data_IF_983836663811
#
_entry.id   IF_983836663811
#
_cell.length_a   1.000
_cell.length_b   1.000
_cell.length_c   1.000
_cell.angle_alpha   90.00
_cell.angle_beta   90.00
_cell.angle_gamma   90.00
#
_symmetry.space_group_name_H-M   'P 1'
#
loop_
_entity.id
_entity.type
_entity.pdbx_description
1 polymer ?
#
# COMPACT_ATOMS: atom_id res chain seq x y z
N UNK A 1 35.40 44.56 -22.97
CA UNK A 1 36.15 43.56 -23.95
C UNK A 1 34.63 42.76 -24.07
N UNK A 2 33.94 43.06 -25.69
CA UNK A 2 33.06 42.25 -26.07
C UNK A 2 33.50 41.28 -26.72
N UNK A 3 32.74 39.80 -27.18
CA UNK A 3 32.25 39.25 -28.15
C UNK A 3 31.17 38.42 -28.07
N UNK A 4 30.80 38.85 -29.03
CA UNK A 4 29.35 38.34 -29.44
C UNK A 4 29.54 36.93 -30.24
N UNK A 5 28.09 36.03 -30.07
CA UNK A 5 27.79 35.37 -31.07
C UNK A 5 26.45 34.76 -31.32
N UNK A 6 25.76 35.36 -31.64
CA UNK A 6 24.23 34.86 -32.22
C UNK A 6 23.42 34.30 -33.58
N UNK A 7 22.45 33.85 -33.84
CA UNK A 7 21.88 33.63 -34.92
C UNK A 7 21.86 32.36 -35.25
N UNK A 8 20.83 31.74 -35.75
CA UNK A 8 19.19 31.84 -36.22
C UNK A 8 18.45 30.73 -36.56
N UNK A 9 17.06 30.46 -36.31
CA UNK A 9 15.89 29.92 -36.13
C UNK A 9 15.57 29.92 -38.32
N UNK A 10 15.62 28.89 -39.09
CA UNK A 10 14.34 28.72 -39.77
C UNK A 10 13.00 27.02 -40.11
N UNK A 11 11.96 27.91 -39.95
CA UNK A 11 10.47 27.26 -39.88
C UNK A 11 10.62 26.69 -41.61
N UNK A 12 9.64 25.69 -41.33
CA UNK A 12 9.55 25.12 -43.05
C UNK A 12 7.87 24.03 -42.76
N UNK A 13 7.00 24.97 -42.61
CA UNK A 13 5.14 23.62 -43.03
C UNK A 13 5.57 22.99 -44.29
N UNK A 14 4.89 22.29 -44.58
CA UNK A 14 3.84 22.03 -45.48
C UNK A 14 3.11 20.00 -45.40
N UNK A 15 1.56 20.21 -45.05
CA UNK A 15 0.62 19.80 -45.28
C UNK A 15 0.52 18.22 -45.92
N UNK A 16 -0.36 17.16 -44.79
CA UNK A 16 -1.06 16.34 -45.69
C UNK A 16 -1.18 15.25 -44.65
N UNK A 17 -2.54 15.04 -44.64
CA UNK A 17 -3.47 13.80 -44.49
C UNK A 17 -3.65 13.34 -45.83
N UNK A 18 -4.59 11.93 -45.54
CA UNK A 18 -4.99 11.01 -44.71
C UNK A 18 -4.81 9.41 -44.64
N UNK A 19 -6.04 8.78 -44.29
CA UNK A 19 -6.02 7.84 -44.02
C UNK A 19 -5.69 6.38 -43.50
N UNK A 20 -5.82 5.90 -42.46
CA UNK A 20 -6.59 4.05 -42.58
C UNK A 20 -6.04 2.85 -42.77
N UNK A 21 -5.44 1.84 -41.96
CA UNK A 21 -5.46 0.36 -42.25
C UNK A 21 -5.43 -0.23 -40.83
N UNK A 22 -6.04 -1.07 -39.90
CA UNK A 22 -6.92 -2.12 -39.78
C UNK A 22 -5.76 -3.34 -40.00
N UNK A 23 -5.34 -3.88 -38.75
CA UNK A 23 -5.25 -5.28 -38.57
C UNK A 23 -4.03 -5.77 -38.66
N UNK A 24 -3.73 -6.16 -37.16
CA UNK A 24 -2.77 -7.59 -36.93
C UNK A 24 -3.55 -8.54 -36.01
N UNK A 25 -4.24 -9.46 -36.46
CA UNK A 25 -4.68 -10.26 -35.07
C UNK A 25 -3.27 -11.71 -34.71
N UNK A 26 -3.30 -11.56 -33.68
CA UNK A 26 -1.89 -12.67 -33.00
C UNK A 26 -3.36 -13.51 -32.70
N UNK A 27 -3.14 -14.91 -33.22
CA UNK A 27 -4.07 -16.13 -32.87
C UNK A 27 -2.77 -16.61 -31.84
N UNK A 28 -3.46 -16.46 -30.35
CA UNK A 28 -2.78 -17.31 -29.40
C UNK A 28 -3.54 -18.35 -28.94
N UNK A 29 -3.66 -19.49 -29.11
CA UNK A 29 -4.01 -20.79 -29.21
C UNK A 29 -4.53 -20.98 -27.59
N UNK A 30 -5.68 -21.81 -27.23
CA UNK A 30 -6.66 -21.74 -25.83
C UNK A 30 -5.92 -23.40 -25.71
N UNK A 31 -5.80 -23.35 -24.28
CA UNK A 31 -5.62 -24.35 -23.17
C UNK A 31 -7.20 -24.65 -23.05
N UNK A 32 -7.71 -25.88 -23.55
CA UNK A 32 -9.01 -26.63 -22.87
C UNK A 32 -8.54 -26.60 -21.43
N UNK A 33 -10.01 -26.18 -20.75
CA UNK A 33 -10.24 -26.49 -19.79
C UNK A 33 -11.08 -25.68 -18.46
N UNK A 34 -11.68 -25.07 -19.04
CA UNK A 34 -12.74 -24.28 -18.37
C UNK A 34 -14.11 -24.59 -18.70
N UNK A 35 -14.82 -25.59 -17.47
CA UNK A 35 -16.72 -25.79 -18.16
C UNK A 35 -17.27 -24.12 -17.79
N UNK A 36 -17.54 -23.28 -18.87
CA UNK A 36 -18.43 -22.20 -18.81
C UNK A 36 -19.78 -22.64 -17.89
N UNK A 37 -19.86 -21.74 -16.97
CA UNK A 37 -21.01 -22.06 -16.15
C UNK A 37 -22.21 -21.30 -16.89
N UNK A 38 -23.08 -21.94 -17.67
CA UNK A 38 -24.29 -21.50 -18.54
C UNK A 38 -25.43 -20.95 -17.71
N UNK A 39 -25.53 -19.71 -18.05
CA UNK A 39 -26.10 -18.98 -17.09
C UNK A 39 -27.38 -19.01 -17.60
N UNK A 40 -27.96 -20.45 -17.36
CA UNK A 40 -29.74 -20.46 -17.85
C UNK A 40 -29.97 -20.34 -16.44
N UNK A 41 -30.90 -19.06 -16.29
CA UNK A 41 -32.35 -19.30 -16.02
C UNK A 41 -32.56 -20.86 -15.45
N UNK A 42 -32.80 -21.34 -14.07
CA UNK A 42 -33.20 -22.87 -14.05
C UNK A 42 -34.09 -22.70 -14.93
N UNK A 43 -34.34 -24.61 -15.13
CA UNK A 43 -35.30 -23.95 -16.57
C UNK A 43 -37.18 -24.25 -15.62
N UNK A 44 -36.96 -24.15 -14.18
CA UNK A 44 -38.68 -24.02 -13.48
C UNK A 44 -38.55 -22.57 -13.14
N UNK A 45 -38.04 -21.52 -13.50
CA UNK A 45 -37.86 -20.33 -13.47
C UNK A 45 -38.81 -19.53 -14.51
N UNK A 46 -38.10 -20.02 -16.05
CA UNK A 46 -38.95 -19.96 -17.47
C UNK A 46 -40.35 -20.72 -17.24
N UNK A 47 -40.63 -21.48 -16.14
CA UNK A 47 -41.76 -22.38 -16.12
C UNK A 47 -42.70 -21.16 -15.58
N UNK A 48 -42.48 -20.88 -14.59
CA UNK A 48 -42.99 -19.81 -13.46
C UNK A 48 -43.78 -18.75 -14.62
N UNK A 49 -42.91 -17.77 -15.33
CA UNK A 49 -42.66 -16.87 -16.18
C UNK A 49 -44.15 -17.26 -16.78
N UNK A 50 -44.11 -18.45 -17.97
CA UNK A 50 -45.14 -19.17 -18.40
C UNK A 50 -46.31 -19.07 -18.10
N UNK A 51 -46.49 -19.54 -16.71
CA UNK A 51 -47.36 -19.67 -15.75
C UNK A 51 -48.10 -18.47 -15.30
N UNK A 52 -48.08 -17.90 -14.88
CA UNK A 52 -47.98 -16.48 -14.57
C UNK A 52 -48.83 -15.31 -15.85
N UNK A 53 -47.79 -15.41 -16.85
CA UNK A 53 -48.27 -14.91 -17.99
C UNK A 53 -49.78 -15.74 -18.93
N UNK A 54 -49.40 -16.85 -18.54
CA UNK A 54 -51.09 -17.39 -18.68
C UNK A 54 -52.26 -17.47 -18.60
N UNK A 55 -52.15 -17.17 -16.98
CA UNK A 55 -53.53 -16.93 -15.71
C UNK A 55 -53.81 -15.44 -16.11
N UNK A 56 -53.08 -14.32 -16.90
CA UNK A 56 -53.59 -13.08 -17.42
C UNK A 56 -54.13 -13.22 -18.71
N UNK A 57 -54.25 -14.28 -19.16
CA UNK A 57 -54.57 -14.74 -20.18
C UNK A 57 -56.23 -14.89 -20.51
N UNK A 58 -56.91 -15.52 -19.06
CA UNK A 58 -58.02 -16.24 -18.94
C UNK A 58 -59.15 -15.33 -19.08
N UNK A 59 -60.30 -16.02 -19.51
CA UNK A 59 -61.32 -15.44 -19.40
C UNK A 59 -62.37 -15.93 -18.22
N UNK A 60 -63.61 -15.04 -18.21
CA UNK A 60 -64.31 -15.09 -16.61
C UNK A 60 -65.39 -15.68 -16.80
N UNK A 61 -65.74 -16.74 -17.26
CA UNK A 61 -66.65 -17.48 -17.19
C UNK A 61 -66.89 -19.05 -16.64
N UNK A 62 -67.73 -19.51 -15.42
CA UNK A 62 -67.92 -20.43 -14.83
C UNK A 62 -67.67 -21.37 -15.04
N UNK A 63 -67.35 -22.33 -16.24
CA UNK A 63 -66.68 -23.65 -16.16
C UNK A 63 -65.15 -23.36 -15.84
N UNK A 64 -64.64 -22.35 -16.69
CA UNK A 64 -62.94 -22.24 -16.11
C UNK A 64 -62.65 -21.79 -14.66
N UNK A 65 -63.28 -22.06 -13.61
CA UNK A 65 -63.51 -21.93 -12.61
C UNK A 65 -62.56 -22.84 -11.64
N UNK A 66 -63.32 -24.10 -12.01
CA UNK A 66 -62.87 -25.42 -11.35
C UNK A 66 -61.10 -25.89 -12.05
N UNK A 67 -60.78 -25.30 -13.66
CA UNK A 67 -59.75 -25.54 -14.32
C UNK A 67 -58.70 -24.56 -13.21
N UNK A 68 -59.31 -23.14 -12.82
CA UNK A 68 -58.23 -22.21 -12.44
C UNK A 68 -58.03 -22.84 -10.85
N UNK A 69 -58.95 -23.49 -10.01
CA UNK A 69 -58.44 -23.77 -9.06
C UNK A 69 -57.40 -25.02 -9.27
N UNK A 70 -57.72 -26.20 -10.25
CA UNK A 70 -56.80 -27.61 -10.24
C UNK A 70 -55.27 -26.57 -10.64
N UNK A 71 -55.38 -25.54 -11.24
CA UNK A 71 -53.83 -25.39 -11.60
C UNK A 71 -53.27 -24.29 -10.81
N UNK A 72 -54.14 -23.14 -10.30
CA UNK A 72 -53.84 -22.99 -8.77
C UNK A 72 -53.13 -23.54 -7.57
N UNK A 73 -53.61 -24.69 -7.49
CA UNK A 73 -52.87 -26.15 -6.54
C UNK A 73 -52.06 -26.73 -7.02
N UNK A 74 -51.75 -26.77 -8.45
CA UNK A 74 -50.35 -26.69 -8.88
C UNK A 74 -49.70 -25.74 -8.67
N UNK A 75 -49.90 -24.54 -8.90
CA UNK A 75 -48.61 -23.14 -8.70
C UNK A 75 -48.20 -23.27 -7.13
N UNK A 76 -49.73 -23.69 -6.05
CA UNK A 76 -48.76 -24.13 -4.86
C UNK A 76 -48.09 -24.88 -4.74
N UNK A 77 -47.89 -25.94 -5.23
CA UNK A 77 -47.30 -27.00 -4.64
C UNK A 77 -46.12 -27.01 -5.69
N UNK A 78 -46.16 -25.94 -6.83
CA UNK A 78 -44.80 -26.02 -7.57
C UNK A 78 -43.81 -24.84 -6.88
N UNK A 79 -44.76 -23.95 -6.03
CA UNK A 79 -43.86 -22.41 -4.84
C UNK A 79 -43.55 -23.84 -3.65
N UNK A 80 -44.13 -24.27 -2.94
CA UNK A 80 -43.97 -25.47 -1.99
C UNK A 80 -42.32 -26.26 -2.22
N UNK A 81 -42.56 -26.82 -3.51
CA UNK A 81 -41.43 -27.44 -4.05
C UNK A 81 -40.22 -26.49 -4.43
N UNK A 82 -40.22 -25.28 -4.62
CA UNK A 82 -39.29 -24.31 -4.84
C UNK A 82 -39.02 -23.75 -3.73
N UNK A 83 -39.51 -23.86 -2.37
CA UNK A 83 -39.08 -23.48 -1.07
C UNK A 83 -38.49 -24.76 -0.68
N UNK A 84 -39.10 -25.53 -0.63
CA UNK A 84 -38.32 -27.14 -0.41
C UNK A 84 -36.46 -26.87 -0.80
N UNK A 85 -36.42 -26.59 -2.44
CA UNK A 85 -35.63 -26.75 -3.41
C UNK A 85 -34.53 -25.35 -2.94
N UNK A 86 -34.75 -24.33 -2.36
CA UNK A 86 -34.68 -23.02 -1.92
C UNK A 86 -33.99 -23.47 -0.28
N UNK A 87 -34.55 -23.74 0.54
CA UNK A 87 -33.80 -24.54 1.96
C UNK A 87 -33.02 -25.90 1.57
N UNK A 88 -33.53 -26.83 0.90
CA UNK A 88 -32.57 -27.90 0.35
C UNK A 88 -31.04 -26.70 0.39
N UNK A 89 -31.23 -26.04 -0.77
CA UNK A 89 -30.14 -25.28 -1.66
C UNK A 89 -29.48 -24.17 -0.26
N UNK A 90 -30.07 -23.83 0.94
CA UNK A 90 -29.50 -23.22 1.95
C UNK A 90 -29.24 -24.26 2.97
N UNK A 91 -29.10 -25.34 3.15
CA UNK A 91 -28.97 -26.35 4.13
C UNK A 91 -28.11 -26.80 3.77
N UNK A 92 -27.50 -26.63 2.17
CA UNK A 92 -26.26 -27.29 1.77
C UNK A 92 -24.89 -26.42 2.14
N UNK A 93 -25.13 -26.18 3.84
CA UNK A 93 -24.06 -25.26 4.00
C UNK A 93 -22.74 -25.68 3.34
N UNK A 94 -21.81 -24.22 3.52
CA UNK A 94 -20.25 -24.61 2.32
C UNK A 94 -19.35 -25.72 3.04
N UNK A 95 -18.64 -26.02 2.08
CA UNK A 95 -17.65 -27.65 3.10
C UNK A 95 -17.37 -26.65 3.77
N UNK A 96 -17.32 -28.80 4.65
CA UNK A 96 -16.37 -28.30 6.00
C UNK A 96 -15.11 -28.09 6.01
N UNK A 97 -14.67 -27.98 4.64
CA UNK A 97 -12.98 -28.00 4.53
C UNK A 97 -13.11 -25.97 4.53
N UNK A 98 -13.94 -25.54 3.83
CA UNK A 98 -14.07 -24.17 3.63
C UNK A 98 -14.09 -23.32 5.08
N UNK A 99 -14.31 -24.39 6.74
CA UNK A 99 -14.56 -23.63 7.37
C UNK A 99 -13.11 -23.95 7.95
N UNK A 100 -12.31 -24.37 8.03
CA UNK A 100 -11.25 -24.42 8.44
C UNK A 100 -9.98 -23.35 8.01
N UNK A 101 -9.80 -22.10 9.01
CA UNK A 101 -9.37 -20.40 8.72
C UNK A 101 -7.81 -21.10 7.79
N UNK A 102 -7.20 -22.06 8.38
CA UNK A 102 -5.53 -22.02 7.75
C UNK A 102 -6.03 -22.66 6.22
N UNK A 103 -6.76 -23.31 5.74
CA UNK A 103 -6.75 -23.62 4.52
C UNK A 103 -7.64 -22.49 3.85
N UNK A 104 -8.38 -21.53 3.91
CA UNK A 104 -8.54 -19.97 3.69
C UNK A 104 -7.74 -19.46 3.52
N UNK A 105 -6.87 -19.39 4.62
CA UNK A 105 -6.05 -18.20 4.74
C UNK A 105 -4.96 -18.61 3.53
N UNK A 106 -4.33 -19.89 3.50
CA UNK A 106 -3.55 -20.43 2.51
C UNK A 106 -4.43 -19.92 1.44
N UNK A 107 -5.66 -20.46 0.70
CA UNK A 107 -5.75 -20.14 -0.41
C UNK A 107 -5.77 -18.19 -0.82
N UNK A 108 -5.99 -18.10 0.09
CA UNK A 108 -5.74 -16.07 0.41
C UNK A 108 -4.18 -15.85 -0.15
N UNK A 109 -3.40 -16.22 0.72
CA UNK A 109 -1.48 -15.96 0.52
C UNK A 109 -1.51 -16.40 -0.65
N UNK A 110 -2.17 -17.63 -1.76
CA UNK A 110 -1.46 -17.90 -2.72
C UNK A 110 -1.93 -16.79 -3.94
N UNK A 111 -2.97 -16.41 -3.91
CA UNK A 111 -3.73 -15.23 -4.45
C UNK A 111 -2.48 -13.54 -4.71
N UNK A 112 -1.94 -13.50 -3.49
CA UNK A 112 -1.43 -12.23 -3.17
C UNK A 112 -0.48 -11.44 -4.36
N UNK A 113 0.36 -12.87 -4.94
CA UNK A 113 1.42 -12.10 -5.68
C UNK A 113 0.64 -11.16 -6.44
N UNK A 114 -0.17 -11.30 -7.57
CA UNK A 114 -0.80 -10.62 -8.67
C UNK A 114 -2.61 -10.26 -8.79
N UNK A 115 -2.84 -10.47 -7.96
CA UNK A 115 -4.78 -10.61 -8.08
C UNK A 115 -5.26 -9.89 -7.16
N UNK A 116 -5.26 -9.04 -6.42
CA UNK A 116 -6.00 -7.89 -5.41
C UNK A 116 -7.35 -8.10 -6.24
N UNK A 117 -7.59 -8.07 -7.28
CA UNK A 117 -9.14 -8.20 -7.81
C UNK A 117 -9.78 -9.19 -7.00
N UNK A 118 -8.99 -10.11 -7.61
CA UNK A 118 -9.73 -11.65 -6.70
C UNK A 118 -9.63 -11.97 -5.54
N UNK A 119 -8.77 -11.27 -4.85
CA UNK A 119 -8.94 -11.46 -3.32
C UNK A 119 -10.33 -10.34 -2.70
N UNK A 120 -10.31 -9.31 -3.61
CA UNK A 120 -11.60 -8.60 -3.06
C UNK A 120 -12.84 -9.34 -3.70
N UNK A 121 -12.75 -9.79 -5.29
CA UNK A 121 -13.98 -10.65 -5.63
C UNK A 121 -14.11 -12.16 -4.68
N UNK A 122 -13.24 -12.22 -4.27
CA UNK A 122 -13.44 -13.90 -2.71
C UNK A 122 -14.09 -13.25 -1.58
N UNK A 123 -13.62 -11.95 -1.01
CA UNK A 123 -14.02 -11.08 -0.13
C UNK A 123 -15.77 -11.34 0.04
N UNK A 124 -16.08 -10.78 -0.82
CA UNK A 124 -18.03 -10.61 -1.45
C UNK A 124 -18.48 -11.73 -2.12
N UNK A 125 -17.55 -13.15 -2.03
CA UNK A 125 -18.41 -14.83 -2.29
C UNK A 125 -19.08 -14.89 -0.94
N UNK A 126 -18.31 -15.42 0.04
CA UNK A 126 -19.20 -15.94 1.39
C UNK A 126 -18.19 -15.14 2.26
N UNK A 127 -19.09 -15.66 3.82
CA UNK A 127 -18.73 -14.63 5.30
C UNK A 127 -17.44 -15.61 5.57
N UNK A 128 -16.76 -17.30 5.03
CA UNK A 128 -15.93 -17.49 5.38
C UNK A 128 -14.29 -17.16 4.84
N UNK A 129 -14.85 -16.63 3.61
CA UNK A 129 -13.48 -15.88 2.92
C UNK A 129 -13.83 -14.66 3.49
N UNK A 130 -14.64 -13.99 3.58
CA UNK A 130 -14.58 -12.12 4.12
C UNK A 130 -13.20 -11.89 4.89
N UNK A 131 -13.31 -12.12 6.16
CA UNK A 131 -12.36 -11.46 6.85
C UNK A 131 -10.72 -11.83 6.27
N UNK A 132 -10.33 -13.13 6.43
CA UNK A 132 -9.16 -13.41 5.80
C UNK A 132 -8.84 -12.64 4.00
N UNK A 133 -10.01 -12.70 3.55
CA UNK A 133 -9.41 -12.33 1.72
C UNK A 133 -9.28 -10.85 2.31
N UNK A 134 -9.80 -9.91 3.05
CA UNK A 134 -9.83 -8.91 3.65
C UNK A 134 -8.26 -8.56 4.14
N UNK A 135 -8.06 -9.78 5.25
CA UNK A 135 -6.62 -9.46 6.00
C UNK A 135 -6.01 -9.82 4.53
N UNK A 136 -5.48 -10.22 4.08
CA UNK A 136 -4.71 -10.59 2.39
C UNK A 136 -5.10 -9.39 1.58
N UNK A 137 -5.74 -8.92 1.26
CA UNK A 137 -5.96 -7.63 -0.03
C UNK A 137 -5.79 -6.01 1.05
N UNK A 138 -5.43 -6.20 2.43
CA UNK A 138 -5.62 -4.74 2.73
C UNK A 138 -4.11 -4.68 3.44
N UNK A 139 -3.46 -5.93 3.26
CA UNK A 139 -2.15 -6.08 4.01
C UNK A 139 -1.03 -5.33 3.61
N UNK A 140 -0.76 -5.49 2.26
CA UNK A 140 0.55 -4.51 1.78
C UNK A 140 -0.27 -3.55 0.72
N UNK A 141 0.23 -1.97 1.15
CA UNK A 141 -0.57 -0.91 0.86
C UNK A 141 0.61 -0.16 0.07
N UNK A 142 0.40 0.37 -1.00
CA UNK A 142 1.32 1.30 -1.81
C UNK A 142 1.10 2.51 -2.06
N UNK A 143 -0.12 2.91 -1.16
CA UNK A 143 -0.10 4.28 -1.06
C UNK A 143 -1.22 4.49 -0.11
N UNK A 144 -1.34 5.73 0.97
CA UNK A 144 -2.51 6.18 1.78
C UNK A 144 -3.61 6.01 1.04
N UNK A 145 -3.69 6.86 -0.49
CA UNK A 145 -4.89 7.31 -0.62
C UNK A 145 -6.07 5.75 -1.14
N UNK A 146 -5.56 4.37 -1.39
CA UNK A 146 -6.67 3.22 -0.58
C UNK A 146 -7.52 3.33 0.39
N UNK A 147 -6.72 3.43 2.00
CA UNK A 147 -7.72 3.75 2.80
C UNK A 147 -8.70 5.29 2.66
N UNK A 148 -8.06 6.49 2.10
CA UNK A 148 -9.06 7.15 2.21
C UNK A 148 -9.84 7.28 0.73
N UNK A 149 -10.20 6.40 -0.11
CA UNK A 149 -11.70 5.77 -0.84
C UNK A 149 -11.91 5.30 -0.01
N UNK A 150 -12.08 4.92 1.11
CA UNK A 150 -13.07 3.97 1.79
C UNK A 150 -14.25 5.16 2.69
N UNK A 151 -13.80 6.37 2.81
CA UNK A 151 -14.36 7.34 3.04
C UNK A 151 -15.34 8.33 1.82
N UNK A 152 -16.79 7.92 2.09
CA UNK A 152 -17.79 7.96 0.80
C UNK A 152 -17.85 9.31 0.90
N UNK A 153 -18.11 9.98 -0.43
CA UNK A 153 -18.13 11.41 -0.62
C UNK A 153 -17.33 12.46 0.02
N UNK A 154 -16.80 12.10 0.48
CA UNK A 154 -15.26 12.62 1.55
C UNK A 154 -14.51 13.50 0.43
N UNK A 155 -13.83 12.12 -0.40
CA UNK A 155 -13.21 12.52 -1.21
C UNK A 155 -13.42 11.92 -2.74
N UNK A 156 -12.79 13.04 -3.68
CA UNK A 156 -12.89 12.53 -4.89
C UNK A 156 -11.78 12.36 -5.37
N UNK A 157 -12.00 11.44 -6.56
CA UNK A 157 -10.37 10.99 -7.18
C UNK A 157 -10.66 11.90 -8.75
N UNK A 158 -9.71 12.30 -9.38
CA UNK A 158 -9.41 12.70 -10.27
C UNK A 158 -8.26 12.62 -10.80
N UNK A 159 -8.00 12.57 -12.51
CA UNK A 159 -6.79 12.66 -13.10
C UNK A 159 -5.95 13.80 -12.54
N UNK A 160 -5.55 14.36 -12.60
CA UNK A 160 -4.13 15.57 -12.74
C UNK A 160 -3.00 15.01 -13.90
N UNK A 161 -3.13 15.91 -15.34
CA UNK A 161 -1.74 15.34 -15.76
C UNK A 161 -0.23 15.94 -14.95
N UNK A 162 0.58 14.88 -14.90
CA UNK A 162 1.49 14.90 -14.36
C UNK A 162 2.66 15.08 -15.69
N UNK A 163 3.23 16.30 -15.77
CA UNK A 163 4.35 16.81 -16.79
C UNK A 163 5.76 15.32 -17.23
N UNK A 164 5.83 15.03 -15.74
CA UNK A 164 6.67 13.64 -15.58
C UNK A 164 6.76 12.22 -15.22
N UNK A 165 5.19 11.78 -14.86
CA UNK A 165 4.90 10.92 -14.49
C UNK A 165 3.54 10.03 -15.56
N UNK A 166 2.84 10.64 -16.05
CA UNK A 166 1.94 10.61 -16.36
C UNK A 166 0.96 10.86 -15.59
N UNK A 167 -0.67 10.54 -15.69
CA UNK A 167 -1.98 10.83 -15.11
C UNK A 167 -1.97 10.68 -14.24
N UNK A 168 -1.39 11.50 -12.52
CA UNK A 168 -1.38 10.91 -11.63
C UNK A 168 -2.92 10.96 -11.15
N UNK A 169 -3.53 9.98 -9.98
CA UNK A 169 -4.75 9.61 -8.94
C UNK A 169 -4.51 10.79 -7.66
N UNK A 170 -5.15 11.69 -8.36
CA UNK A 170 -5.18 12.76 -7.26
C UNK A 170 -6.51 12.81 -6.43
N UNK A 171 -6.88 13.06 -5.73
CA UNK A 171 -7.66 13.51 -4.46
C UNK A 171 -7.77 14.82 -4.20
N UNK A 172 -9.32 14.93 -3.63
CA UNK A 172 -10.01 16.37 -3.25
C UNK A 172 -10.72 16.47 -2.37
N UNK A 173 -10.57 17.13 -1.21
CA UNK A 173 -12.06 17.04 -0.09
C UNK A 173 -12.59 18.12 -0.44
N UNK A 174 -13.94 16.67 -0.59
CA UNK A 174 -15.38 17.60 -0.94
C UNK A 174 -15.76 17.99 0.06
N UNK A 175 -16.12 17.76 1.15
CA UNK A 175 -16.67 18.26 2.29
C UNK A 175 -16.07 18.27 3.84
N UNK A 176 -16.02 18.55 4.60
CA UNK A 176 -15.42 18.50 6.01
C UNK A 176 -15.74 17.21 6.48
N UNK A 177 -14.46 16.58 6.70
CA UNK A 177 -14.78 15.04 7.77
C UNK A 177 -14.94 15.15 9.20
N UNK A 178 -16.28 14.06 9.41
CA UNK A 178 -16.97 13.92 10.33
C UNK A 178 -16.76 12.74 11.35
N UNK A 179 -16.62 12.35 11.96
CA UNK A 179 -16.22 11.07 13.51
C UNK A 179 -17.04 9.93 12.03
N UNK A 180 -17.80 10.04 12.08
CA UNK A 180 -18.44 8.94 11.31
C UNK A 180 -18.21 7.94 9.82
N UNK A 181 -17.11 9.30 9.19
CA UNK A 181 -16.45 9.12 7.96
C UNK A 181 -15.13 7.63 8.34
N UNK A 182 -14.89 7.71 9.67
CA UNK A 182 -13.17 7.10 9.94
C UNK A 182 -13.85 5.30 10.43
N UNK A 183 -15.16 5.21 10.43
CA UNK A 183 -15.71 3.64 10.39
C UNK A 183 -15.11 2.84 9.52
N UNK A 184 -15.12 3.15 7.77
CA UNK A 184 -14.74 2.36 7.37
C UNK A 184 -13.15 2.21 7.10
N UNK A 185 -12.22 2.96 7.22
CA UNK A 185 -10.70 3.56 6.73
C UNK A 185 -10.38 2.56 7.86
N UNK A 186 -10.91 2.91 8.98
CA UNK A 186 -10.01 2.26 10.36
C UNK A 186 -10.17 0.90 10.74
N UNK A 187 -11.23 0.38 9.96
CA UNK A 187 -11.39 -1.04 10.01
C UNK A 187 -10.59 -1.71 8.65
N UNK A 188 -10.38 -0.69 7.61
CA UNK A 188 -9.35 -1.33 6.73
C UNK A 188 -7.69 -1.04 7.18
N UNK A 189 -7.57 -0.28 7.95
CA UNK A 189 -6.01 0.24 8.51
C UNK A 189 -5.83 -0.38 9.23
N UNK A 190 -6.20 -0.71 10.16
CA UNK A 190 -5.84 -2.49 11.29
C UNK A 190 -5.41 -3.38 10.50
N UNK A 191 -6.24 -3.39 9.24
CA UNK A 191 -5.37 -4.84 8.35
C UNK A 191 -3.92 -4.39 7.64
N UNK A 192 -3.86 -3.73 7.74
CA UNK A 192 -2.82 -2.99 6.53
C UNK A 192 -1.03 -3.10 7.57
N UNK A 193 -0.16 -4.06 7.38
CA UNK A 193 0.82 -4.35 7.85
C UNK A 193 2.66 -3.62 7.21
N UNK A 194 2.50 -3.54 5.85
CA UNK A 194 3.34 -3.27 5.36
C UNK A 194 2.44 -1.85 4.18
N UNK A 195 2.98 -0.65 4.96
CA UNK A 195 2.84 0.96 4.23
C UNK A 195 4.04 1.48 3.50
N UNK A 196 4.09 1.44 1.81
CA UNK A 196 4.39 1.90 1.26
C UNK A 196 3.97 3.70 0.97
N UNK A 197 4.29 4.83 1.42
CA UNK A 197 4.14 5.88 0.95
C UNK A 197 5.30 6.80 -0.27
N UNK A 198 5.51 6.27 -1.29
CA UNK A 198 6.29 6.58 -1.99
C UNK A 198 5.22 7.66 -3.03
N UNK A 199 6.76 8.43 -3.12
CA UNK A 199 6.75 9.70 -3.98
C UNK A 199 8.06 8.91 -4.72
N UNK A 200 8.46 8.66 -5.97
CA UNK A 200 9.65 8.61 -6.31
C UNK A 200 10.75 8.94 -6.13
N UNK A 201 11.80 8.89 -5.99
CA UNK A 201 13.31 9.77 -5.54
C UNK A 201 13.33 10.53 -6.37
N UNK A 202 12.77 12.38 -6.25
CA UNK A 202 12.90 13.48 -6.77
C UNK A 202 11.41 13.67 -8.01
N UNK A 203 10.44 12.46 -7.05
CA UNK A 203 9.30 13.20 -7.40
C UNK A 203 8.42 13.70 -6.00
N UNK A 204 7.84 14.89 -6.45
CA UNK A 204 6.91 14.98 -5.54
C UNK A 204 6.08 14.14 -4.90
N UNK A 205 5.30 13.95 -3.84
CA UNK A 205 4.61 13.64 -3.14
C UNK A 205 3.04 13.93 -4.31
N UNK A 206 1.95 12.67 -4.21
CA UNK A 206 0.49 13.30 -5.15
C UNK A 206 0.41 14.50 -4.19
N UNK A 207 0.20 15.42 -5.35
CA UNK A 207 0.33 16.99 -4.67
C UNK A 207 -1.22 16.93 -4.18
N UNK A 208 -2.26 15.65 -4.13
CA UNK A 208 -3.29 15.93 -3.49
C UNK A 208 -2.81 15.59 -1.94
N UNK A 209 -2.07 14.90 -1.67
CA UNK A 209 -1.48 14.43 -0.27
C UNK A 209 -0.96 15.10 0.85
N UNK A 210 -0.54 16.34 0.01
CA UNK A 210 0.27 17.34 0.14
C UNK A 210 -0.53 18.14 1.34
N UNK A 211 -1.96 18.08 0.49
CA UNK A 211 -2.89 19.38 1.00
C UNK A 211 -4.12 18.47 1.83
N UNK A 212 -4.06 16.97 1.96
CA UNK A 212 -4.75 16.38 2.42
C UNK A 212 -4.59 15.54 4.16
N UNK A 213 -3.23 15.51 3.93
CA UNK A 213 -2.38 15.38 5.11
C UNK A 213 -2.64 16.31 6.43
N UNK A 214 -2.83 17.48 5.94
CA UNK A 214 -2.95 18.57 7.09
C UNK A 214 -4.42 18.25 8.19
N UNK A 215 -5.37 18.40 6.87
CA UNK A 215 -6.69 17.81 7.49
C UNK A 215 -6.90 16.50 8.53
N UNK A 216 -6.21 15.20 8.01
CA UNK A 216 -6.15 14.34 8.46
C UNK A 216 -5.52 14.44 9.87
N UNK A 217 -4.31 15.20 9.89
CA UNK A 217 -3.66 15.13 11.34
C UNK A 217 -4.70 15.63 12.36
N UNK A 218 -5.55 16.85 12.17
CA UNK A 218 -6.76 17.24 12.71
C UNK A 218 -7.75 16.65 13.09
N UNK A 219 -8.36 15.68 12.06
CA UNK A 219 -9.01 14.40 11.93
C UNK A 219 -9.29 13.35 12.75
N UNK A 220 -8.35 12.94 12.98
CA UNK A 220 -7.73 11.49 13.14
C UNK A 220 -8.08 11.01 14.92
N UNK A 221 -9.49 9.96 14.67
CA UNK A 221 -9.71 10.26 16.34
C UNK A 221 -8.71 9.55 17.03
N UNK A 222 -7.83 8.66 16.59
CA UNK A 222 -6.97 7.87 17.44
C UNK A 222 -5.39 8.24 17.16
N UNK A 223 -4.77 7.76 17.50
CA UNK A 223 -3.18 8.40 17.75
C UNK A 223 -2.27 8.03 16.72
N UNK A 224 -2.74 6.91 15.88
CA UNK A 224 -2.26 6.25 14.58
C UNK A 224 -3.13 5.62 14.05
N UNK A 225 -3.23 5.94 12.62
CA UNK A 225 -3.85 5.71 11.58
C UNK A 225 -3.89 3.86 11.23
N UNK A 226 -2.58 3.40 11.50
CA UNK A 226 -2.19 2.07 11.24
C UNK A 226 -1.70 1.63 12.57
N UNK A 227 -2.40 1.02 13.52
CA UNK A 227 -2.23 0.52 14.93
C UNK A 227 -1.52 -0.47 14.70
N UNK A 228 -1.97 -1.24 13.69
CA UNK A 228 -0.87 -3.00 13.28
C UNK A 228 0.39 -2.70 12.26
N UNK A 229 0.83 -1.32 11.97
CA UNK A 229 1.73 -1.82 10.98
C UNK A 229 3.42 -1.89 11.37
N UNK A 230 4.22 -2.71 10.91
CA UNK A 230 5.10 -3.68 10.85
C UNK A 230 6.46 -3.11 9.81
N UNK A 231 5.99 -2.15 8.46
CA UNK A 231 6.94 -2.00 7.91
C UNK A 231 6.17 -0.59 7.11
N UNK A 232 7.26 0.34 6.91
CA UNK A 232 6.56 1.95 6.91
C UNK A 232 7.59 2.32 5.79
N UNK A 233 7.08 2.46 4.79
CA UNK A 233 8.36 2.87 4.14
C UNK A 233 7.91 4.72 3.43
N UNK A 234 8.64 5.52 3.38
CA UNK A 234 8.09 6.94 2.98
C UNK A 234 9.07 7.48 2.51
N UNK A 235 9.41 8.05 1.82
CA UNK A 235 10.27 9.38 1.58
C UNK A 235 9.36 10.79 1.35
N UNK A 236 9.01 11.11 2.71
CA UNK A 236 8.02 12.42 2.63
C UNK A 236 9.08 13.83 2.26
N UNK A 237 8.80 14.79 1.83
CA UNK A 237 9.33 16.39 1.38
C UNK A 237 9.23 16.93 2.72
N UNK A 238 9.76 18.06 2.77
CA UNK A 238 9.99 18.72 3.84
C UNK A 238 8.77 18.89 4.90
N UNK A 239 7.71 19.71 4.15
CA UNK A 239 6.63 20.01 4.91
C UNK A 239 5.53 18.46 5.49
N UNK A 240 6.02 17.58 4.88
CA UNK A 240 5.05 16.21 5.07
C UNK A 240 5.89 15.49 6.55
N UNK A 241 6.76 15.34 6.37
CA UNK A 241 7.76 14.86 8.00
C UNK A 241 6.85 15.47 9.02
N UNK A 242 6.24 16.25 9.49
CA UNK A 242 5.76 16.58 10.27
C UNK A 242 4.91 15.60 10.71
N UNK A 243 3.98 14.67 9.63
CA UNK A 243 2.95 14.17 9.64
C UNK A 243 3.32 12.76 9.54
N UNK A 244 4.95 12.16 10.08
CA UNK A 244 5.40 11.02 10.54
C UNK A 244 4.38 10.53 11.86
N UNK A 245 4.24 11.12 12.81
CA UNK A 245 3.76 10.34 14.18
C UNK A 245 2.60 9.92 13.88
N UNK A 246 1.84 10.52 12.89
CA UNK A 246 -0.09 9.98 12.71
C UNK A 246 0.50 8.70 12.02
N UNK A 247 1.46 8.14 11.12
CA UNK A 247 1.66 6.74 10.52
C UNK A 247 2.34 5.68 11.59
N UNK A 248 3.28 6.06 12.30
CA UNK A 248 4.20 5.58 13.21
C UNK A 248 3.30 4.46 14.22
N UNK A 249 3.81 3.43 14.60
CA UNK A 249 3.16 2.95 16.04
C UNK A 249 4.18 2.00 16.62
N UNK A 250 4.05 1.30 17.97
CA UNK A 250 4.77 0.77 18.46
C UNK A 250 4.81 -0.60 18.64
N UNK A 251 4.42 -1.41 17.55
CA UNK A 251 4.53 -2.57 16.29
C UNK A 251 5.09 -2.43 15.36
N UNK A 252 5.88 -1.01 14.85
CA UNK A 252 6.85 -0.52 13.60
C UNK A 252 8.01 -1.54 13.91
N UNK A 253 8.31 -2.97 13.17
CA UNK A 253 9.80 -3.43 13.16
C UNK A 253 10.52 -3.08 12.06
N UNK A 254 10.16 -2.39 11.03
CA UNK A 254 10.98 -1.77 9.82
C UNK A 254 10.59 -0.38 9.47
N UNK A 255 11.96 0.25 9.36
CA UNK A 255 11.16 1.91 9.27
C UNK A 255 12.61 2.43 7.83
N UNK A 256 11.85 2.57 6.54
CA UNK A 256 12.48 3.33 5.78
C UNK A 256 11.78 5.01 5.30
N UNK A 257 13.18 6.02 5.66
CA UNK A 257 12.79 7.32 5.45
C UNK A 257 13.80 7.44 4.94
N UNK A 258 13.34 8.59 3.95
CA UNK A 258 14.55 10.19 3.05
C UNK A 258 14.11 11.52 3.80
N UNK A 259 14.89 11.98 4.53
CA UNK A 259 14.21 13.27 5.04
C UNK A 259 14.99 14.59 4.88
N UNK A 260 14.61 15.92 4.52
CA UNK A 260 15.30 16.85 4.39
C UNK A 260 15.50 17.38 5.66
N UNK A 261 16.87 17.70 5.94
CA UNK A 261 17.19 18.35 7.36
C UNK A 261 16.80 19.96 7.35
N UNK A 262 15.14 20.01 8.12
CA UNK A 262 14.91 21.19 8.32
C UNK A 262 15.24 21.00 10.30
N UNK A 263 14.55 22.18 10.93
CA UNK A 263 14.97 22.28 12.21
C UNK A 263 13.94 21.24 12.76
N UNK A 264 12.75 21.56 12.38
CA UNK A 264 11.63 21.51 12.30
C UNK A 264 11.46 19.16 11.98
N UNK A 265 11.81 18.95 11.30
CA UNK A 265 12.03 17.66 11.01
C UNK A 265 12.90 16.87 12.00
N UNK A 266 14.29 17.96 12.30
CA UNK A 266 15.43 16.87 13.48
C UNK A 266 14.43 17.22 14.81
N UNK A 267 13.70 17.96 15.15
CA UNK A 267 13.01 18.23 16.36
C UNK A 267 11.85 16.76 16.42
N UNK A 268 11.02 16.42 15.16
CA UNK A 268 10.51 15.40 15.48
C UNK A 268 10.83 14.34 15.19
N UNK A 269 12.56 14.21 14.43
CA UNK A 269 12.60 12.82 14.52
C UNK A 269 13.46 12.38 16.27
N UNK A 270 14.14 13.31 16.68
CA UNK A 270 14.27 13.01 18.23
C UNK A 270 13.18 12.59 19.22
N UNK A 271 12.15 12.81 18.85
CA UNK A 271 10.81 12.13 19.42
C UNK A 271 10.36 11.24 18.93
N UNK A 272 10.72 10.42 18.15
CA UNK A 272 10.12 9.30 17.74
C UNK A 272 10.49 8.16 18.23
N UNK A 273 11.87 7.90 18.56
CA UNK A 273 12.42 6.87 19.36
C UNK A 273 11.12 6.31 20.56
N UNK A 274 11.01 7.18 21.36
CA UNK A 274 9.52 7.05 22.29
C UNK A 274 8.87 6.26 21.68
N UNK A 275 8.48 5.96 20.21
CA UNK A 275 7.39 4.84 19.32
C UNK A 275 7.61 4.13 19.23
N UNK A 276 9.06 3.72 19.28
CA UNK A 276 9.64 2.64 18.39
C UNK A 276 10.36 1.68 19.88
N UNK A 277 9.40 0.58 20.21
CA UNK A 277 9.60 -0.37 21.20
C UNK A 277 10.09 -1.78 20.42
N UNK A 278 9.58 -2.24 19.16
CA UNK A 278 10.43 -3.41 18.62
C UNK A 278 11.04 -3.22 17.50
N UNK A 279 11.46 -1.92 16.79
CA UNK A 279 12.28 -1.64 15.63
C UNK A 279 13.37 -2.24 15.13
N UNK A 280 13.26 -3.27 14.22
CA UNK A 280 14.43 -3.95 13.99
C UNK A 280 15.17 -3.65 13.05
N UNK A 281 14.90 -3.05 12.14
CA UNK A 281 15.34 -2.61 10.71
C UNK A 281 14.93 -0.85 10.42
N UNK A 282 15.85 -0.42 10.14
CA UNK A 282 15.83 1.14 10.48
C UNK A 282 16.69 1.37 8.83
N UNK A 283 16.13 2.28 7.84
CA UNK A 283 17.10 3.01 6.83
C UNK A 283 16.72 4.58 6.88
N UNK A 284 18.01 5.43 7.18
CA UNK A 284 17.79 7.22 6.99
C UNK A 284 18.29 7.30 5.90
N UNK A 285 17.65 7.44 5.17
CA UNK A 285 18.53 8.33 4.45
C UNK A 285 18.30 10.25 4.49
N UNK A 286 19.86 10.93 5.17
CA UNK A 286 19.70 12.44 4.69
C UNK A 286 20.84 12.84 4.31
N UNK A 287 20.95 13.43 3.26
CA UNK A 287 22.08 14.48 2.97
C UNK A 287 22.29 15.32 4.27
N UNK A 288 23.33 15.09 4.80
CA UNK A 288 24.24 16.08 5.64
C UNK A 288 24.69 16.99 5.03
N UNK A 289 24.43 18.25 5.71
CA UNK A 289 25.06 19.66 5.01
C UNK A 289 25.62 20.23 6.25
N UNK A 290 25.29 19.86 7.76
CA UNK A 290 25.90 20.67 8.39
C UNK A 290 25.90 19.54 9.71
N UNK A 291 26.54 19.76 10.94
CA UNK A 291 26.74 19.30 12.43
C UNK A 291 25.57 19.19 12.69
N UNK A 292 24.19 20.04 12.81
CA UNK A 292 23.41 20.24 14.09
C UNK A 292 22.57 18.95 13.55
N UNK A 293 22.45 18.49 12.54
CA UNK A 293 21.87 17.29 11.53
C UNK A 293 22.42 16.37 11.77
N UNK A 294 23.49 15.76 11.89
CA UNK A 294 24.70 14.90 12.40
C UNK A 294 24.11 14.22 13.43
N UNK A 295 24.26 15.74 14.96
CA UNK A 295 23.54 15.45 16.30
C UNK A 295 22.59 14.85 16.49
N UNK A 296 21.21 15.70 15.64
CA UNK A 296 20.33 15.25 15.54
C UNK A 296 19.76 13.90 15.59
N UNK A 297 20.65 13.32 14.33
CA UNK A 297 20.21 11.83 13.92
C UNK A 297 21.33 10.74 14.84
N UNK A 298 22.66 11.79 15.10
CA UNK A 298 23.08 10.63 16.25
C UNK A 298 22.30 10.65 17.66
N UNK A 299 21.25 11.29 18.28
CA UNK A 299 20.75 11.61 18.99
C UNK A 299 19.56 10.72 18.77
N UNK A 300 19.03 10.41 17.75
CA UNK A 300 18.22 9.43 17.69
C UNK A 300 18.66 8.48 17.67
N UNK A 301 19.97 7.92 16.95
CA UNK A 301 20.55 6.36 16.75
C UNK A 301 20.71 5.66 18.26
N UNK A 302 21.18 6.73 19.28
CA UNK A 302 21.14 6.43 20.72
C UNK A 302 20.21 5.91 21.47
N UNK A 303 19.05 6.42 20.92
CA UNK A 303 17.49 6.33 21.71
C UNK A 303 17.32 4.62 21.07
N UNK A 304 17.67 4.30 20.30
CA UNK A 304 16.71 3.13 19.94
C UNK A 304 18.07 1.90 20.44
N UNK A 305 17.24 0.98 20.53
CA UNK A 305 18.14 -0.03 21.36
C UNK A 305 17.97 -1.53 21.03
N UNK A 306 17.30 -2.14 20.15
CA UNK A 306 16.95 -3.22 19.26
C UNK A 306 17.47 -3.38 17.72
N UNK A 307 17.60 -2.62 17.35
CA UNK A 307 18.15 -2.55 16.08
C UNK A 307 19.00 -3.58 15.67
N UNK A 308 18.53 -4.67 14.76
CA UNK A 308 19.05 -5.72 13.81
C UNK A 308 20.02 -5.15 12.22
N UNK A 309 19.02 -4.65 11.43
CA UNK A 309 19.90 -3.48 10.42
C UNK A 309 19.62 -2.46 11.03
N UNK A 310 20.75 -1.93 10.44
CA UNK A 310 21.00 -0.20 10.56
C UNK A 310 21.66 0.21 8.92
N UNK A 311 20.59 1.04 8.71
CA UNK A 311 21.26 2.19 7.65
C UNK A 311 21.07 3.27 7.44
N UNK A 312 22.32 4.24 7.17
CA UNK A 312 22.55 5.44 7.80
C UNK A 312 23.95 6.09 7.41
N UNK A 313 23.02 7.44 6.93
CA UNK A 313 24.56 8.03 6.67
C UNK A 313 25.47 8.46 7.27
N UNK A 314 26.98 8.84 7.35
CA UNK A 314 27.72 8.96 8.26
C UNK A 314 27.34 9.66 9.96
N UNK A 315 27.64 8.69 10.61
CA UNK A 315 27.53 8.48 12.17
C UNK A 315 28.13 9.34 12.66
N UNK A 316 28.15 10.46 13.78
CA UNK A 316 29.14 10.98 14.51
C UNK A 316 29.96 9.92 15.29
N UNK A 317 30.83 10.55 16.44
CA UNK A 317 31.66 9.23 17.30
C UNK A 317 30.72 8.66 18.13
N UNK A 318 30.06 9.40 18.72
CA UNK A 318 28.96 9.04 19.94
C UNK A 318 27.78 8.05 18.91
N UNK A 319 27.39 8.07 18.44
CA UNK A 319 26.42 7.20 17.66
C UNK A 319 26.86 6.21 16.98
N UNK A 320 28.85 6.08 16.65
CA UNK A 320 29.27 4.84 16.38
C UNK A 320 29.67 3.86 17.39
N UNK A 321 30.16 4.55 18.38
CA UNK A 321 30.05 3.86 19.44
C UNK A 321 28.89 3.38 20.33
N UNK A 322 28.02 3.80 20.28
CA UNK A 322 26.78 3.29 20.39
C UNK A 322 26.50 1.88 19.49
N UNK A 323 26.23 1.98 18.51
CA UNK A 323 26.25 1.36 17.37
C UNK A 323 27.14 -0.14 17.60
N UNK A 324 28.14 0.23 18.16
CA UNK A 324 29.24 -1.16 18.58
C UNK A 324 28.77 -1.36 19.49
N UNK A 325 27.85 -1.27 20.47
CA UNK A 325 27.45 -1.76 22.22
C UNK A 325 26.36 -2.63 21.29
N UNK A 326 25.14 -2.29 20.29
CA UNK A 326 24.45 -3.10 20.20
C UNK A 326 24.54 -4.83 19.73
N UNK A 327 24.30 -5.44 20.77
CA UNK A 327 24.51 -6.53 20.46
C UNK A 327 23.41 -7.48 19.51
N UNK A 328 22.50 -6.80 19.38
CA UNK A 328 21.76 -7.50 18.56
C UNK A 328 22.09 -6.60 16.90
N UNK A 329 22.99 -5.85 16.54
CA UNK A 329 23.16 -5.40 14.94
C UNK A 329 23.93 -6.41 14.06
N UNK A 330 23.23 -6.63 13.04
CA UNK A 330 23.85 -8.05 12.30
C UNK A 330 24.07 -7.11 11.20
N UNK A 331 23.27 -6.09 11.04
CA UNK A 331 23.71 -5.64 9.61
C UNK A 331 23.79 -4.25 9.33
N UNK A 332 25.12 -3.55 9.33
CA UNK A 332 25.57 -2.27 9.23
C UNK A 332 25.80 -1.76 7.77
N UNK A 333 24.77 -0.78 7.10
CA UNK A 333 25.29 -0.10 5.92
C UNK A 333 25.66 1.46 6.25
N UNK A 334 26.60 2.37 6.06
CA UNK A 334 27.10 3.18 5.86
C UNK A 334 27.48 4.01 4.81
N UNK A 335 26.44 4.73 4.77
CA UNK A 335 26.95 6.00 2.70
C UNK A 335 27.32 6.74 3.21
N UNK A 336 28.21 7.46 2.61
CA UNK A 336 29.60 8.32 2.47
C UNK A 336 30.46 8.65 3.83
N UNK A 337 31.38 7.16 3.73
CA UNK A 337 32.09 7.13 4.67
C UNK A 337 33.55 8.08 4.99
N UNK A 338 33.65 9.04 4.12
CA UNK A 338 34.83 9.81 3.44
C UNK A 338 35.19 10.65 4.88
N UNK A 339 34.40 11.38 5.61
CA UNK A 339 34.70 11.76 7.09
C UNK A 339 35.22 11.61 8.09
N UNK A 340 35.03 9.53 8.58
CA UNK A 340 35.42 9.23 9.61
C UNK A 340 36.57 9.75 10.02
N UNK A 341 37.18 10.42 11.05
CA UNK A 341 38.48 10.83 11.50
C UNK A 341 39.47 9.61 11.83
N UNK A 342 40.67 9.40 11.37
CA UNK A 342 41.39 8.37 11.54
C UNK A 342 41.58 8.04 13.20
N UNK A 343 41.35 8.67 13.69
CA UNK A 343 41.41 8.31 15.84
C UNK A 343 40.30 7.35 15.85
N UNK A 344 39.32 7.05 15.15
CA UNK A 344 37.74 6.35 15.86
C UNK A 344 38.44 4.96 16.35
N UNK A 345 39.00 5.15 17.83
CA UNK A 345 39.13 4.11 18.30
C UNK A 345 38.49 3.17 19.22
N UNK A 346 37.65 2.46 18.56
CA UNK A 346 36.27 2.28 18.86
C UNK A 346 37.03 0.60 19.97
N UNK A 347 36.61 0.92 21.17
CA UNK A 347 37.24 -0.48 21.80
C UNK A 347 36.27 -1.64 22.55
N UNK A 348 37.59 -2.67 21.96
CA UNK A 348 36.63 -3.81 21.73
C UNK A 348 36.15 -4.75 23.17
N UNK A 349 34.93 -5.66 23.00
CA UNK A 349 34.49 -5.78 21.73
C UNK A 349 33.27 -5.72 21.45
N UNK A 350 33.18 -4.42 20.27
CA UNK A 350 32.45 -3.56 19.65
C UNK A 350 31.55 -4.38 18.47
N UNK A 351 30.86 -4.54 18.28
CA UNK A 351 30.31 -5.03 17.16
C UNK A 351 30.35 -6.96 16.87
N UNK A 352 29.62 -7.28 18.43
CA UNK A 352 29.60 -8.77 18.27
C UNK A 352 28.94 -9.39 17.99
N UNK A 353 27.64 -9.21 17.23
CA UNK A 353 26.98 -9.89 16.65
C UNK A 353 26.99 -9.32 14.83
N UNK A 354 27.59 -8.46 14.77
CA UNK A 354 27.80 -7.88 13.06
C UNK A 354 28.13 -9.07 12.27
N UNK A 355 27.48 -9.52 10.96
CA UNK A 355 27.41 -10.25 10.12
C UNK A 355 27.84 -10.05 8.84
N UNK A 356 27.68 -8.46 8.49
CA UNK A 356 27.65 -7.69 7.60
C UNK A 356 27.89 -6.07 7.77
N UNK A 357 28.85 -5.89 6.96
CA UNK A 357 28.98 -4.36 7.01
C UNK A 357 29.65 -3.83 5.57
N UNK A 358 28.50 -2.49 5.23
CA UNK A 358 28.94 -2.35 4.15
C UNK A 358 29.23 -0.55 3.90
N UNK A 359 30.06 -0.06 3.63
CA UNK A 359 30.47 0.90 3.45
C UNK A 359 30.36 1.44 1.98
N UNK A 360 29.58 1.88 2.07
CA UNK A 360 29.49 3.45 0.60
C UNK A 360 30.04 4.42 0.52
N UNK A 361 31.00 4.55 -0.04
CA UNK A 361 31.53 6.19 -0.35
C UNK A 361 30.62 6.62 -1.73
N UNK A 362 29.98 7.64 -1.01
CA UNK A 362 29.40 8.61 -1.99
C UNK A 362 30.62 9.72 -1.93
N UNK A 363 31.24 9.57 -3.24
CA UNK A 363 32.01 11.13 -3.83
C UNK A 363 30.98 11.81 -4.17
N UNK A 364 30.68 12.52 -3.16
CA UNK A 364 29.70 14.04 -3.75
C UNK A 364 31.21 14.87 -4.79
N UNK A 365 30.59 15.28 -5.70
CA UNK A 365 31.96 15.49 -6.57
C UNK A 365 32.51 17.15 -6.42
N UNK A 366 32.88 16.78 -4.86
CA UNK A 366 33.85 18.39 -4.60
C UNK A 366 35.55 17.35 -4.22
N UNK A 367 35.68 16.99 -5.22
CA UNK A 367 37.06 16.23 -5.10
C UNK A 367 37.68 17.57 -4.57
N UNK A 368 38.58 17.36 -3.32
CA UNK A 368 40.02 17.99 -2.87
C UNK A 368 40.29 16.96 -1.56
N UNK A 369 41.05 16.17 -1.73
CA UNK A 369 42.04 15.31 -0.67
C UNK A 369 41.32 14.84 0.39
N UNK A 370 41.28 13.27 0.38
CA UNK A 370 41.54 12.20 1.39
C UNK A 370 41.84 10.96 0.70
N UNK A 371 43.12 10.44 0.16
CA UNK A 371 43.38 9.13 0.42
C UNK A 371 44.59 8.88 1.45
N UNK A 372 44.08 7.91 2.57
CA UNK A 372 45.08 7.35 3.27
C UNK A 372 44.18 6.34 4.14
N UNK A 373 44.54 4.95 4.39
CA UNK A 373 44.86 3.42 5.14
C UNK A 373 43.56 3.38 5.80
N UNK A 374 43.09 2.47 5.02
CA UNK A 374 42.58 1.28 6.02
C UNK A 374 43.20 -0.45 5.38
N UNK A 375 44.58 -0.63 5.72
CA UNK A 375 45.30 -2.08 5.40
C UNK A 375 45.06 -2.39 7.30
N UNK A 376 44.84 -4.20 7.49
CA UNK A 376 44.94 -4.56 8.31
C UNK A 376 43.25 -4.85 8.97
N UNK A 377 42.94 -6.22 9.04
CA UNK A 377 42.30 -7.12 9.27
C UNK A 377 41.59 -8.30 8.56
N UNK A 378 42.34 -9.41 9.19
CA UNK A 378 42.80 -11.06 8.41
C UNK A 378 40.90 -11.50 8.77
N UNK A 379 40.78 -11.93 7.57
CA UNK A 379 39.79 -13.26 7.06
C UNK A 379 39.11 -14.32 7.87
#
# INVERSE_FOLDING_TARGET
MALYATEKVSHGQLVGGPKGHASHGCVVQNPRGIRKYDGRTPHSVSRIDKVMNKISQMPSDAIALEDRFKFLDRADSLMTKWDQLLEEHRSRGMHRCLKIVELVDMICFHLLPRRKRSLAALARTCKAFHEQALDHLWHDQETLCNVLRCMPGVFDTYHAPSPIAGPNHCMRLLRPIVASDWLRPLDHARRVKHLKIDSHPGAPLDPSLSEILPVLSQCLPSHSLFPNLRTLRWNPGSSEFIYMPMVVNPSLTTLFFECEPTSTNLSILSTLPRSFTTLRNLSIGVVFDSDPTRSAVSSFVQAIGNVQSLSLAIPDLAAFQHIGRLLSLVTLHVTSFALIPSTLHVPAPNFAALKKLSLEICVVHEAHNCTTSFDSAPV
#
